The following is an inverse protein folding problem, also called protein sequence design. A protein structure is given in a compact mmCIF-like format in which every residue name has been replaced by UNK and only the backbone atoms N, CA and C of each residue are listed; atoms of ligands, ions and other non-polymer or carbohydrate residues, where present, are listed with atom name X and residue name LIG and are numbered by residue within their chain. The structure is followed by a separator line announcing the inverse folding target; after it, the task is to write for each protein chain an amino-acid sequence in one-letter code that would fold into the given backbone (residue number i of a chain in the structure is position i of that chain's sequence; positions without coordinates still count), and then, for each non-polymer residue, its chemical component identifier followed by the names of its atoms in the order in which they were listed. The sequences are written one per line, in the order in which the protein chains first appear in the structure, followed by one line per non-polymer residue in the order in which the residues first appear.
data_IF_021258908064
#
_entry.id   IF_021258908064
#
_cell.length_a   1.000
_cell.length_b   1.000
_cell.length_c   1.000
_cell.angle_alpha   90.00
_cell.angle_beta   90.00
_cell.angle_gamma   90.00
#
_symmetry.space_group_name_H-M   'P 1'
#
loop_
_entity.id
_entity.type
_entity.pdbx_description
1 polymer ?
#
# COMPACT_ATOMS: atom_id res chain seq x y z
N UNK A 1 -7.38 31.71 -2.40
CA UNK A 1 -6.33 30.87 -2.85
C UNK A 1 -5.26 31.59 -1.32
N UNK A 2 -4.32 30.89 -0.62
CA UNK A 2 -3.63 31.01 0.88
C UNK A 2 -2.44 31.90 0.36
N UNK A 3 -2.06 32.63 0.85
CA UNK A 3 -0.71 33.77 0.94
C UNK A 3 0.18 33.22 1.52
N UNK A 4 1.39 33.08 0.87
CA UNK A 4 2.54 32.22 1.32
C UNK A 4 2.58 33.05 3.02
N UNK A 5 3.12 32.46 3.99
CA UNK A 5 3.40 32.31 5.10
C UNK A 5 2.10 32.12 6.51
N UNK A 6 0.55 32.29 5.46
CA UNK A 6 -0.66 31.93 6.58
C UNK A 6 -0.86 30.94 6.29
N UNK A 7 -1.52 29.72 7.41
CA UNK A 7 -1.52 28.93 7.66
C UNK A 7 -3.32 28.36 7.77
N UNK A 8 -4.01 29.45 6.73
CA UNK A 8 -5.56 29.70 7.27
C UNK A 8 -5.81 27.86 7.16
N UNK A 9 -5.52 27.46 5.91
CA UNK A 9 -6.92 26.15 5.51
C UNK A 9 -6.00 24.77 6.42
N UNK A 10 -5.26 25.31 7.06
CA UNK A 10 -4.50 24.20 8.55
C UNK A 10 -5.82 24.78 9.69
N UNK A 11 -6.02 26.12 10.02
CA UNK A 11 -6.76 26.23 11.34
C UNK A 11 -8.05 26.27 10.98
N UNK A 12 -8.53 26.66 10.10
CA UNK A 12 -9.69 26.50 9.59
C UNK A 12 -10.39 24.93 9.18
N UNK A 13 -9.65 24.00 9.15
CA UNK A 13 -10.11 22.16 8.89
C UNK A 13 -10.04 21.99 10.42
N UNK A 14 -8.65 22.71 11.47
CA UNK A 14 -8.55 21.87 13.16
C UNK A 14 -9.60 21.50 13.08
N UNK A 15 -10.79 22.08 13.62
CA UNK A 15 -11.96 21.74 14.21
C UNK A 15 -12.73 20.22 13.36
N UNK A 16 -12.96 20.18 12.34
CA UNK A 16 -13.09 18.49 11.92
C UNK A 16 -12.14 17.85 11.98
N UNK A 17 -10.75 17.67 12.53
CA UNK A 17 -10.05 16.92 13.65
C UNK A 17 -10.95 16.37 14.54
N UNK A 18 -10.70 17.72 15.44
CA UNK A 18 -10.97 17.41 16.99
C UNK A 18 -13.00 16.48 16.95
N UNK A 19 -13.30 16.81 15.78
CA UNK A 19 -14.80 16.36 15.82
C UNK A 19 -14.34 14.54 15.46
N UNK A 20 -13.87 14.47 14.43
CA UNK A 20 -13.47 13.45 13.46
C UNK A 20 -12.86 12.04 14.88
N UNK A 21 -12.12 13.14 15.63
CA UNK A 21 -11.08 12.22 16.51
C UNK A 21 -12.32 11.95 18.03
N UNK A 22 -13.54 12.83 18.32
CA UNK A 22 -13.98 12.90 19.17
C UNK A 22 -14.62 11.73 19.45
N UNK A 23 -15.58 10.46 20.44
CA UNK A 23 -15.81 8.97 20.51
C UNK A 23 -17.26 9.56 20.84
N UNK A 24 -17.49 10.79 21.40
CA UNK A 24 -19.18 11.16 21.06
C UNK A 24 -19.69 11.18 19.89
N UNK A 25 -18.88 12.21 18.91
CA UNK A 25 -19.46 12.36 17.46
C UNK A 25 -20.44 11.63 17.72
N UNK A 26 -21.23 12.29 16.55
CA UNK A 26 -22.26 11.63 16.13
C UNK A 26 -22.00 11.13 14.40
N UNK A 27 -22.27 10.15 13.78
CA UNK A 27 -21.78 9.25 12.59
C UNK A 27 -22.48 10.55 11.75
N UNK A 28 -23.47 10.89 11.44
CA UNK A 28 -24.15 12.05 10.53
C UNK A 28 -23.26 13.15 10.42
N UNK A 29 -22.97 13.40 11.11
CA UNK A 29 -22.06 14.88 11.74
C UNK A 29 -20.40 14.45 11.19
N UNK A 30 -20.11 13.14 11.07
CA UNK A 30 -18.44 12.80 10.46
C UNK A 30 -18.86 12.65 9.01
N UNK A 31 -19.33 12.33 8.78
CA UNK A 31 -19.89 12.07 7.50
C UNK A 31 -20.49 13.64 6.72
N UNK A 32 -20.94 14.70 7.61
CA UNK A 32 -20.62 15.46 6.93
C UNK A 32 -19.42 16.17 6.74
N UNK A 33 -18.37 16.12 7.64
CA UNK A 33 -17.46 16.52 7.86
C UNK A 33 -16.21 15.59 6.07
N UNK A 34 -16.54 14.70 6.21
CA UNK A 34 -16.11 14.23 5.34
C UNK A 34 -16.67 14.04 3.49
N UNK A 35 -17.71 14.54 3.43
CA UNK A 35 -18.83 15.48 2.42
C UNK A 35 -18.37 16.69 2.14
N UNK A 36 -18.08 17.42 3.18
CA UNK A 36 -17.78 18.86 3.11
C UNK A 36 -15.80 18.84 2.70
N UNK A 37 -15.16 17.86 2.76
CA UNK A 37 -13.58 17.75 2.71
C UNK A 37 -13.49 17.12 1.32
N UNK A 38 -14.26 15.91 0.89
CA UNK A 38 -14.55 15.67 -0.71
C UNK A 38 -14.86 17.45 -1.37
N UNK A 39 -15.99 17.91 -1.13
CA UNK A 39 -16.60 18.86 -2.00
C UNK A 39 -15.17 20.12 -2.26
N UNK A 40 -14.78 20.57 -0.66
CA UNK A 40 -13.25 21.24 -0.65
C UNK A 40 -12.81 20.79 -1.67
N UNK A 41 -12.15 19.38 -2.00
CA UNK A 41 -11.07 19.40 -2.62
C UNK A 41 -11.18 19.04 -4.77
N UNK A 42 -12.66 18.28 -4.65
CA UNK A 42 -13.12 18.83 -5.90
C UNK A 42 -13.35 20.17 -6.49
N UNK A 43 -13.71 21.32 -5.64
CA UNK A 43 -14.19 22.51 -6.22
C UNK A 43 -12.52 23.67 -6.03
N UNK A 44 -11.64 23.01 -4.93
CA UNK A 44 -10.31 23.93 -4.72
C UNK A 44 -9.29 23.43 -4.32
N UNK A 45 -8.98 22.36 -5.12
CA UNK A 45 -7.59 21.29 -4.85
C UNK A 45 -6.26 22.03 -5.35
N UNK A 46 -6.36 22.91 -6.59
CA UNK A 46 -5.48 23.87 -7.19
C UNK A 46 -5.32 24.58 -5.95
N UNK A 47 -5.89 24.92 -4.94
CA UNK A 47 -5.83 26.36 -4.03
C UNK A 47 -5.30 25.90 -2.87
N UNK A 48 -5.88 24.54 -2.50
CA UNK A 48 -5.32 23.72 -1.34
C UNK A 48 -3.57 23.56 -1.53
N UNK A 49 -3.31 24.34 -0.29
CA UNK A 49 -1.88 24.30 0.74
C UNK A 49 -1.48 23.81 1.33
N UNK A 50 -1.46 24.58 2.53
CA UNK A 50 -1.14 24.16 4.21
C UNK A 50 -2.39 23.02 4.79
N UNK A 51 -3.57 23.47 3.81
CA UNK A 51 -4.45 22.55 4.21
C UNK A 51 -4.66 20.47 3.96
N UNK A 52 -3.35 20.15 2.78
CA UNK A 52 -3.80 18.58 2.37
C UNK A 52 -3.16 18.07 3.75
N UNK A 53 -2.37 18.06 4.34
CA UNK A 53 -1.79 16.98 5.91
C UNK A 53 -3.11 17.18 6.44
N UNK A 54 -3.69 17.96 7.12
CA UNK A 54 -5.10 17.75 7.69
C UNK A 54 -6.36 17.27 7.29
N UNK A 55 -6.45 17.52 5.80
CA UNK A 55 -7.53 16.54 5.23
C UNK A 55 -7.19 14.84 5.53
N UNK A 56 -5.46 14.75 4.68
CA UNK A 56 -4.54 13.03 5.28
C UNK A 56 -5.11 12.78 7.06
N UNK A 57 -5.20 14.24 7.98
CA UNK A 57 -5.13 13.66 8.89
C UNK A 57 -6.18 13.25 8.99
N UNK A 58 -7.86 13.77 8.54
CA UNK A 58 -9.60 13.39 8.53
C UNK A 58 -9.44 12.51 7.47
N UNK A 59 -8.93 11.75 6.83
CA UNK A 59 -9.06 10.84 6.16
C UNK A 59 -8.33 9.54 6.90
N UNK A 60 -6.85 9.99 7.77
CA UNK A 60 -6.77 8.78 8.49
C UNK A 60 -7.79 8.54 9.59
N UNK A 61 -8.24 9.71 10.35
CA UNK A 61 -9.43 8.99 11.62
C UNK A 61 -10.58 8.46 10.82
N UNK A 62 -10.88 9.01 9.60
CA UNK A 62 -12.04 7.83 8.67
C UNK A 62 -11.85 6.25 8.67
N UNK A 63 -10.13 6.26 8.41
CA UNK A 63 -10.04 4.77 8.36
C UNK A 63 -10.05 3.87 9.61
N UNK A 64 -9.99 4.98 10.76
CA UNK A 64 -10.09 4.42 12.32
C UNK A 64 -11.16 4.20 12.93
N UNK A 65 -12.21 4.83 11.80
CA UNK A 65 -13.60 4.79 12.34
C UNK A 65 -14.02 3.57 12.89
N UNK A 66 -15.48 3.68 13.67
CA UNK A 66 -16.11 2.26 14.07
C UNK A 66 -17.19 2.20 13.15
N UNK A 67 -17.61 3.15 12.14
CA UNK A 67 -18.41 3.28 11.02
C UNK A 67 -17.60 2.62 9.83
N UNK A 68 -18.44 1.47 9.78
CA UNK A 68 -17.54 1.24 8.04
C UNK A 68 -18.18 2.17 7.17
N UNK A 69 -19.46 2.94 7.27
CA UNK A 69 -19.27 3.43 6.34
C UNK A 69 -18.95 4.89 6.21
N UNK A 70 -18.43 5.49 7.34
CA UNK A 70 -17.20 6.53 7.56
C UNK A 70 -16.10 6.09 6.50
N UNK A 71 -15.72 5.06 7.44
CA UNK A 71 -14.44 4.07 6.87
C UNK A 71 -14.35 4.17 5.34
N UNK A 72 -15.59 3.69 4.76
CA UNK A 72 -15.97 3.68 3.17
C UNK A 72 -15.74 4.89 2.35
N UNK A 73 -16.35 5.60 3.20
CA UNK A 73 -16.57 7.17 2.65
C UNK A 73 -15.27 7.56 2.42
N UNK A 74 -14.61 7.65 3.25
CA UNK A 74 -12.98 8.11 3.38
C UNK A 74 -12.06 7.32 2.23
N UNK A 75 -12.33 6.02 1.92
CA UNK A 75 -11.29 5.46 0.74
C UNK A 75 -12.00 5.95 -0.41
N UNK A 76 -13.12 5.86 -0.56
CA UNK A 76 -13.81 6.99 -1.71
C UNK A 76 -13.27 7.90 -2.11
N UNK A 77 -12.99 9.14 -0.97
CA UNK A 77 -12.51 10.56 -1.31
C UNK A 77 -10.41 10.51 -1.76
N UNK A 78 -10.35 9.45 -0.95
CA UNK A 78 -8.72 8.91 -1.51
C UNK A 78 -9.19 8.74 -2.53
N UNK A 79 -9.62 7.73 -3.23
CA UNK A 79 -9.71 6.76 -4.10
C UNK A 79 -9.52 8.20 -5.60
N UNK A 80 -10.69 9.39 -5.38
CA UNK A 80 -10.82 10.30 -6.04
C UNK A 80 -9.70 11.44 -6.51
N UNK A 81 -9.24 11.66 -5.04
CA UNK A 81 -8.08 12.14 -4.73
C UNK A 81 -6.62 11.79 -5.46
N UNK A 82 -6.38 10.65 -5.01
CA UNK A 82 -5.67 9.56 -6.15
C UNK A 82 -5.50 10.04 -7.98
N UNK A 83 -6.95 10.17 -8.31
CA UNK A 83 -7.06 10.15 -9.65
C UNK A 83 -6.77 11.50 -10.18
N UNK A 84 -7.48 12.50 -9.56
CA UNK A 84 -7.43 13.78 -9.93
C UNK A 84 -6.35 14.33 -9.41
N UNK A 85 -5.76 14.43 -8.61
CA UNK A 85 -4.47 15.28 -7.63
C UNK A 85 -3.38 14.73 -7.79
N UNK A 86 -3.34 13.52 -7.65
CA UNK A 86 -1.75 13.20 -7.55
C UNK A 86 -0.45 13.82 -8.27
N UNK A 87 -0.11 14.71 -9.33
CA UNK A 87 0.62 14.81 -9.81
C UNK A 87 0.48 16.24 -9.35
N UNK A 88 -0.63 16.85 -8.37
CA UNK A 88 -0.48 18.55 -7.79
C UNK A 88 0.13 17.86 -5.91
N UNK A 89 0.09 16.62 -5.74
CA UNK A 89 0.47 15.81 -4.26
C UNK A 89 1.89 15.92 -4.64
N UNK A 90 2.07 14.72 -5.75
CA UNK A 90 3.54 14.61 -6.05
C UNK A 90 4.26 15.99 -5.74
N UNK A 91 4.35 17.19 -5.82
CA UNK A 91 4.96 18.76 -5.76
C UNK A 91 5.48 18.71 -4.52
N UNK A 92 5.09 18.35 -3.48
CA UNK A 92 5.59 18.71 -1.86
C UNK A 92 5.65 17.31 -1.41
N UNK A 93 6.91 16.94 -1.08
CA UNK A 93 7.17 15.23 -0.65
C UNK A 93 6.24 15.06 0.94
N UNK A 94 6.20 16.11 1.93
CA UNK A 94 5.60 16.03 2.61
C UNK A 94 4.08 15.74 2.86
N UNK A 95 3.39 16.54 1.45
CA UNK A 95 1.87 16.21 1.37
C UNK A 95 2.18 14.91 0.39
N UNK A 96 2.91 14.35 -0.43
CA UNK A 96 2.89 12.71 -0.74
C UNK A 96 3.07 11.39 0.37
N UNK A 97 4.25 11.88 1.18
CA UNK A 97 4.12 10.87 2.29
C UNK A 97 2.75 10.93 3.42
N UNK A 98 2.67 11.96 3.31
CA UNK A 98 0.86 12.07 4.18
C UNK A 98 -0.22 11.22 3.38
N UNK A 99 0.09 10.98 1.82
CA UNK A 99 -0.94 10.23 0.99
C UNK A 99 -0.14 8.71 1.36
N UNK A 100 0.33 8.28 1.53
CA UNK A 100 1.08 6.79 1.53
C UNK A 100 0.77 6.99 2.79
N UNK A 101 0.77 7.39 4.28
CA UNK A 101 0.80 7.06 5.30
C UNK A 101 -1.13 6.74 5.86
N UNK A 102 -2.06 7.86 4.80
CA UNK A 102 -3.00 7.61 4.54
C UNK A 102 -3.89 6.68 4.08
N UNK A 103 -2.92 5.94 2.42
CA UNK A 103 -3.22 4.75 1.67
C UNK A 103 -2.77 3.68 2.90
N UNK A 104 -2.02 3.95 3.60
CA UNK A 104 -1.45 2.30 4.40
C UNK A 104 -2.44 2.29 5.66
N UNK A 105 -3.00 3.41 6.49
CA UNK A 105 -3.95 3.51 7.48
C UNK A 105 -5.54 2.83 6.81
N UNK A 106 -5.66 2.62 5.61
CA UNK A 106 -6.88 2.10 4.82
C UNK A 106 -6.68 0.47 4.85
N UNK A 107 -5.41 0.24 4.78
CA UNK A 107 -5.06 -1.06 4.27
C UNK A 107 -5.20 -2.11 6.03
N UNK A 108 -4.38 -1.70 7.02
CA UNK A 108 -4.47 -2.14 8.23
C UNK A 108 -4.72 -1.07 9.10
N UNK A 109 -5.90 -0.36 9.36
CA UNK A 109 -6.43 0.40 9.85
C UNK A 109 -6.55 0.43 11.63
N UNK A 110 -5.86 0.88 12.44
CA UNK A 110 -6.69 0.36 13.74
C UNK A 110 -7.30 0.29 14.39
N UNK A 111 -8.78 0.40 13.93
CA UNK A 111 -10.31 0.47 13.89
C UNK A 111 -10.77 -1.25 14.47
N UNK A 112 -11.44 -1.54 15.46
CA UNK A 112 -12.20 -2.73 15.49
C UNK A 112 -13.14 -2.96 14.73
N UNK A 113 -13.64 -1.25 13.32
CA UNK A 113 -14.77 -1.77 12.58
C UNK A 113 -13.40 -2.24 11.30
N UNK A 114 -13.15 -3.07 10.91
CA UNK A 114 -12.07 -3.78 9.87
C UNK A 114 -13.27 -3.85 8.93
N UNK A 115 -12.17 -2.79 7.82
CA UNK A 115 -12.94 -2.50 6.52
C UNK A 115 -12.69 -3.91 5.88
N UNK A 116 -14.19 -3.90 5.21
CA UNK A 116 -14.03 -5.33 4.02
C UNK A 116 -12.94 -5.43 3.70
N UNK A 117 -12.22 -6.79 3.22
CA UNK A 117 -10.87 -7.07 2.65
C UNK A 117 -11.12 -6.58 1.04
N UNK A 118 -11.64 -6.40 0.19
CA UNK A 118 -11.79 -5.99 -0.93
C UNK A 118 -11.39 -4.56 -0.46
N UNK A 119 -11.75 -3.86 -0.12
CA UNK A 119 -11.03 -2.55 0.03
C UNK A 119 -10.05 -1.99 0.73
N UNK A 120 -9.48 -3.11 1.79
CA UNK A 120 -7.87 -3.22 1.92
C UNK A 120 -6.90 -3.46 0.81
N UNK A 121 -7.54 -4.45 0.15
CA UNK A 121 -6.71 -4.55 -0.54
C UNK A 121 -6.84 -3.30 -2.27
N UNK A 122 -8.01 -2.53 -1.95
CA UNK A 122 -7.59 -1.15 -2.62
C UNK A 122 -7.01 0.22 -2.42
N UNK A 123 -6.72 -0.20 -0.94
CA UNK A 123 -6.50 0.36 -0.65
C UNK A 123 -4.45 0.39 -0.41
N UNK A 124 -4.26 -1.04 -0.92
CA UNK A 124 -3.06 -1.34 -1.45
C UNK A 124 -2.42 -1.28 -2.62
N UNK A 125 -3.55 -1.17 -3.37
CA UNK A 125 -3.44 -0.61 -4.68
C UNK A 125 -3.19 0.97 -4.78
N UNK A 126 -3.56 1.80 -3.85
CA UNK A 126 -3.20 3.15 -3.87
C UNK A 126 -1.71 3.07 -3.57
N UNK A 127 -1.09 2.30 -2.16
CA UNK A 127 0.30 2.59 -2.10
C UNK A 127 0.89 1.89 -3.20
N UNK A 128 0.99 1.15 -4.20
CA UNK A 128 1.71 0.49 -5.14
C UNK A 128 1.55 1.82 -6.13
N UNK A 129 0.59 2.41 -6.52
CA UNK A 129 0.76 3.33 -7.80
C UNK A 129 1.41 4.92 -6.72
N UNK A 130 1.23 5.10 -5.53
CA UNK A 130 2.22 5.26 -5.04
C UNK A 130 3.63 5.13 -5.34
N UNK A 131 4.15 4.17 -4.71
CA UNK A 131 5.50 3.13 -5.14
C UNK A 131 6.21 3.78 -7.15
N UNK A 132 4.96 3.54 -8.20
CA UNK A 132 5.37 3.97 -8.93
C UNK A 132 5.62 5.25 -9.88
N UNK A 133 4.47 6.42 -9.10
CA UNK A 133 4.94 7.92 -9.27
C UNK A 133 6.14 7.83 -8.58
N UNK A 134 7.22 7.66 -7.31
CA UNK A 134 8.10 7.63 -6.92
C UNK A 134 9.08 6.94 -8.15
N UNK A 135 8.94 5.66 -8.50
CA UNK A 135 10.04 5.45 -9.42
C UNK A 135 9.67 6.23 -10.65
N UNK A 136 8.33 6.47 -11.35
CA UNK A 136 8.46 7.32 -12.71
C UNK A 136 9.07 8.63 -12.52
N UNK A 137 9.47 9.08 -11.20
CA UNK A 137 10.27 10.16 -11.42
C UNK A 137 9.19 11.77 -11.03
N UNK A 138 7.95 11.00 -10.88
CA UNK A 138 7.11 12.11 -10.69
C UNK A 138 7.07 12.94 -9.14
N UNK A 139 7.60 12.32 -8.37
CA UNK A 139 7.70 13.20 -6.62
C UNK A 139 8.87 13.76 -7.09
N UNK A 140 9.35 14.84 -7.20
CA UNK A 140 10.69 15.56 -7.16
C UNK A 140 11.14 16.34 -5.25
N UNK A 141 12.65 16.07 -5.45
CA UNK A 141 12.58 16.55 -3.54
C UNK A 141 12.82 18.34 -4.09
N UNK A 142 11.62 18.48 -3.70
CA UNK A 142 11.39 20.55 -3.70
C UNK A 142 12.49 20.80 -2.31
N UNK A 143 13.18 21.54 -2.83
CA UNK A 143 14.35 21.84 -1.90
C UNK A 143 13.42 22.91 -0.96
N UNK A 144 12.27 22.83 0.19
CA UNK A 144 11.96 23.72 0.83
C UNK A 144 12.06 22.94 2.39
N UNK A 145 12.97 23.58 2.97
CA UNK A 145 13.85 23.12 4.27
C UNK A 145 12.76 22.56 5.71
N UNK A 146 13.11 21.26 5.49
CA UNK A 146 12.97 21.17 7.48
C UNK A 146 12.14 19.81 7.54
N UNK A 147 12.39 18.95 8.85
CA UNK A 147 13.24 18.33 9.86
C UNK A 147 13.55 17.06 9.50
N UNK A 148 14.82 16.24 9.78
CA UNK A 148 14.81 15.32 10.18
C UNK A 148 14.10 13.89 9.99
N UNK A 149 13.52 13.84 8.77
CA UNK A 149 13.28 12.30 7.94
C UNK A 149 14.30 11.66 8.06
N UNK A 150 14.41 10.44 9.18
CA UNK A 150 15.68 9.38 9.33
C UNK A 150 15.07 8.31 8.26
N UNK A 151 15.65 8.53 6.81
CA UNK A 151 15.71 7.81 5.83
C UNK A 151 16.65 6.43 6.02
N UNK A 152 16.98 5.96 4.82
CA UNK A 152 17.74 4.95 4.79
C UNK A 152 19.31 5.71 4.47
N UNK A 153 19.39 7.17 4.45
CA UNK A 153 20.62 7.74 4.28
C UNK A 153 21.85 7.97 5.57
N UNK A 154 21.61 7.35 6.79
CA UNK A 154 22.24 7.61 7.83
C UNK A 154 23.05 6.83 7.91
N UNK A 155 23.87 6.04 6.94
CA UNK A 155 25.15 5.09 6.92
C UNK A 155 26.03 4.78 6.02
N UNK A 156 26.78 6.01 5.59
CA UNK A 156 27.39 6.16 4.61
C UNK A 156 27.97 7.01 3.23
N UNK A 157 28.26 8.13 3.61
CA UNK A 157 28.17 9.18 3.01
C UNK A 157 28.80 9.27 1.61
N UNK A 158 27.96 10.39 0.84
CA UNK A 158 27.75 11.00 -0.93
C UNK A 158 26.58 10.53 -1.27
N UNK A 159 25.16 10.52 -0.26
CA UNK A 159 23.81 10.52 -0.57
C UNK A 159 22.71 12.29 -0.37
N UNK A 160 23.91 12.94 -0.03
CA UNK A 160 23.34 14.48 0.71
C UNK A 160 22.60 15.16 -0.65
N UNK A 161 21.51 15.05 -1.27
CA UNK A 161 20.40 15.34 -1.96
C UNK A 161 19.30 15.00 -2.54
N UNK A 162 18.74 15.39 -3.68
CA UNK A 162 17.32 14.92 -4.27
C UNK A 162 17.44 13.22 -4.02
N UNK A 163 18.20 12.56 -4.38
CA UNK A 163 18.40 11.04 -4.45
C UNK A 163 17.95 10.40 -2.72
N UNK A 164 18.67 11.01 -1.59
CA UNK A 164 18.21 10.93 -0.27
C UNK A 164 16.82 11.12 0.01
N UNK A 165 16.04 12.20 -0.41
CA UNK A 165 15.50 12.56 -0.35
C UNK A 165 14.40 11.39 -1.22
N UNK A 166 14.66 10.70 -2.15
CA UNK A 166 13.94 9.87 -2.81
C UNK A 166 13.64 8.54 -2.04
N UNK A 167 15.00 8.67 -1.49
CA UNK A 167 15.02 7.05 -0.30
C UNK A 167 14.63 7.38 0.66
N UNK A 168 14.14 8.53 1.44
CA UNK A 168 13.12 8.50 2.54
C UNK A 168 11.47 8.15 2.39
N UNK A 169 11.42 8.65 0.58
CA UNK A 169 10.14 8.21 0.14
C UNK A 169 10.02 6.88 -0.25
N UNK A 170 11.11 5.87 -0.52
CA UNK A 170 11.11 4.59 -0.67
C UNK A 170 11.14 3.55 0.87
N UNK A 171 11.66 4.54 1.90
CA UNK A 171 11.69 4.00 3.55
C UNK A 171 9.85 4.26 3.75
N UNK A 172 9.03 4.84 3.50
CA UNK A 172 7.69 5.41 4.26
C UNK A 172 7.19 4.32 3.75
N UNK A 173 7.32 3.51 2.05
CA UNK A 173 6.08 2.86 1.51
C UNK A 173 7.13 1.48 1.66
N UNK A 174 7.60 1.06 1.86
CA UNK A 174 8.59 -0.17 2.14
C UNK A 174 8.59 -0.59 3.39
N UNK A 175 8.64 0.17 4.68
CA UNK A 175 8.52 -0.04 6.12
C UNK A 175 6.86 0.14 6.22
N UNK A 176 6.13 1.00 5.94
CA UNK A 176 4.44 0.57 6.13
C UNK A 176 4.38 -0.61 5.03
N UNK A 177 4.68 -1.12 4.52
CA UNK A 177 4.28 -2.79 3.67
C UNK A 177 5.02 -3.89 4.46
N UNK A 178 6.15 -3.53 5.19
CA UNK A 178 6.64 -4.65 6.03
C UNK A 178 5.91 -4.24 7.27
N UNK A 179 5.66 -3.32 8.37
CA UNK A 179 4.90 -3.38 9.20
C UNK A 179 3.62 -4.01 8.84
N UNK A 180 2.70 -3.66 7.54
CA UNK A 180 1.37 -4.54 7.51
C UNK A 180 1.83 -6.00 6.83
N UNK A 181 2.77 -6.55 6.86
CA UNK A 181 3.19 -7.76 6.49
C UNK A 181 3.51 -8.87 7.51
N UNK A 182 3.95 -8.17 9.03
CA UNK A 182 3.80 -8.97 10.20
C UNK A 182 2.72 -8.86 11.15
N UNK A 183 1.30 -8.25 11.01
CA UNK A 183 0.30 -8.05 11.79
C UNK A 183 -0.49 -8.88 11.38
N UNK A 184 -0.23 -10.05 12.29
CA UNK A 184 -0.97 -11.15 12.24
C UNK A 184 -2.42 -10.45 13.64
N UNK A 185 -3.10 -10.08 13.29
CA UNK A 185 -4.73 -10.19 13.70
C UNK A 185 -5.63 -11.22 13.26
N UNK A 186 -5.59 -11.98 14.14
CA UNK A 186 -6.21 -13.65 14.35
C UNK A 186 -7.44 -13.43 13.08
N UNK A 187 -7.08 -14.76 12.57
CA UNK A 187 -8.95 -15.39 11.41
C UNK A 187 -8.60 -14.54 10.12
N UNK A 188 -8.80 -13.46 10.51
CA UNK A 188 -8.79 -12.38 8.78
C UNK A 188 -7.70 -11.32 8.39
N UNK A 189 -6.63 -10.95 9.65
CA UNK A 189 -5.65 -10.49 9.34
C UNK A 189 -4.41 -10.96 8.66
N UNK A 190 -4.92 -11.89 7.93
CA UNK A 190 -3.50 -13.32 7.06
C UNK A 190 -4.15 -12.36 6.07
N UNK A 191 -5.47 -11.90 5.03
CA UNK A 191 -5.68 -11.27 3.91
C UNK A 191 -4.62 -10.31 3.77
N UNK A 192 -4.64 -9.54 4.59
CA UNK A 192 -4.22 -7.91 4.62
C UNK A 192 -2.86 -8.21 4.98
N UNK A 193 -2.49 -9.08 5.72
CA UNK A 193 -0.98 -9.03 5.62
C UNK A 193 -0.35 -9.57 4.41
N UNK A 194 -1.02 -10.72 3.69
CA UNK A 194 -0.24 -11.84 2.86
C UNK A 194 -0.05 -10.63 2.01
N UNK A 195 -1.26 -9.60 1.43
CA UNK A 195 -1.49 -8.62 0.92
C UNK A 195 -0.38 -7.93 0.61
N UNK A 196 0.02 -7.52 1.69
CA UNK A 196 1.29 -6.38 2.17
C UNK A 196 2.90 -6.92 1.69
N UNK A 197 3.02 -8.22 2.13
CA UNK A 197 3.81 -9.17 2.07
C UNK A 197 4.26 -9.58 0.04
N UNK A 198 3.18 -9.58 -0.48
CA UNK A 198 2.87 -9.51 -2.03
C UNK A 198 3.31 -8.57 -2.67
N UNK A 199 2.43 -7.56 -1.90
CA UNK A 199 2.95 -5.52 -2.03
C UNK A 199 4.38 -5.42 -2.37
N UNK A 200 4.90 -5.39 -1.21
CA UNK A 200 5.95 -5.40 -1.02
C UNK A 200 7.46 -5.95 -1.63
N UNK A 201 6.87 -7.39 -2.20
CA UNK A 201 8.13 -8.37 -3.00
C UNK A 201 7.48 -7.85 -4.58
N UNK A 202 6.42 -7.64 -4.88
CA UNK A 202 6.03 -6.79 -6.26
C UNK A 202 6.99 -5.33 -6.33
N UNK A 203 6.62 -4.90 -5.33
CA UNK A 203 7.35 -3.46 -5.50
C UNK A 203 8.89 -2.95 -5.42
N UNK A 204 9.77 -4.18 -4.60
CA UNK A 204 11.22 -4.38 -4.74
C UNK A 204 11.30 -5.20 -6.13
N UNK A 205 10.50 -5.99 -6.60
CA UNK A 205 11.26 -6.90 -7.73
C UNK A 205 10.97 -5.95 -8.99
N UNK A 206 9.80 -5.15 -9.00
CA UNK A 206 9.93 -4.34 -10.01
C UNK A 206 10.69 -2.71 -10.11
N UNK A 207 10.51 -2.34 -8.72
CA UNK A 207 11.53 -0.83 -8.86
C UNK A 207 13.07 -1.41 -8.06
N UNK A 208 13.74 -2.64 -8.08
CA UNK A 208 14.81 -2.84 -7.72
C UNK A 208 15.78 -2.60 -8.88
N UNK A 209 15.94 -2.38 -9.74
CA UNK A 209 16.79 -1.42 -10.91
C UNK A 209 16.79 -0.42 -10.45
N UNK A 210 16.35 0.47 -9.36
CA UNK A 210 16.65 1.98 -8.76
C UNK A 210 17.66 1.73 -7.62
N UNK A 211 17.56 0.43 -7.10
CA UNK A 211 18.90 0.75 -5.71
C UNK A 211 19.87 0.18 -6.28
N UNK A 212 20.88 1.03 -5.26
CA UNK A 212 22.48 0.49 -5.81
C UNK A 212 22.26 -0.32 -4.66
N UNK A 213 23.65 -1.40 -4.93
CA UNK A 213 23.72 -2.51 -3.65
C UNK A 213 23.58 -2.00 -2.38
N UNK A 214 24.50 -1.13 -1.79
CA UNK A 214 24.24 -0.06 -0.51
C UNK A 214 23.25 -0.09 -0.15
N UNK A 215 22.44 0.39 -1.18
CA UNK A 215 20.55 0.98 -0.81
C UNK A 215 19.65 -0.58 -0.42
N UNK A 216 20.37 -1.37 -1.29
CA UNK A 216 19.61 -2.74 -1.32
C UNK A 216 20.27 -3.30 -0.12
N UNK A 217 21.27 -3.10 0.47
CA UNK A 217 21.38 -3.69 2.23
C UNK A 217 20.55 -3.34 2.85
N UNK A 218 20.49 -1.42 2.94
CA UNK A 218 19.98 -0.99 3.76
C UNK A 218 18.56 -1.36 4.12
N UNK A 219 17.71 -1.47 2.65
CA UNK A 219 16.04 -1.97 2.67
C UNK A 219 16.24 -3.50 3.26
N UNK A 220 16.91 -4.28 3.26
CA UNK A 220 16.48 -5.63 3.54
C UNK A 220 16.90 -5.54 4.81
N UNK A 221 17.99 -5.33 5.52
CA UNK A 221 18.56 -5.18 6.97
C UNK A 221 17.34 -4.07 7.88
N UNK A 222 17.52 -3.13 7.16
CA UNK A 222 16.18 -2.37 8.32
C UNK A 222 14.34 -2.09 8.48
N UNK A 223 14.43 -2.63 6.76
CA UNK A 223 12.93 -3.18 6.93
C UNK A 223 12.32 -4.86 6.72
N UNK A 224 13.20 -5.48 5.45
CA UNK A 224 12.53 -6.29 5.37
C UNK A 224 12.53 -7.77 6.29
N UNK A 225 14.03 -7.69 6.78
CA UNK A 225 14.35 -8.77 7.66
C UNK A 225 13.64 -8.72 9.26
N UNK A 226 13.78 -7.39 9.43
CA UNK A 226 13.05 -7.37 10.55
C UNK A 226 11.35 -7.90 10.77
N UNK A 227 10.84 -7.51 9.89
CA UNK A 227 9.58 -7.76 9.60
C UNK A 227 8.99 -9.29 9.35
N UNK A 228 10.25 -9.65 8.97
CA UNK A 228 10.25 -10.90 8.43
C UNK A 228 10.16 -11.66 9.81
N UNK A 229 11.64 -11.11 10.52
CA UNK A 229 11.86 -12.11 11.92
C UNK A 229 10.77 -11.92 12.91
N UNK A 230 10.02 -10.89 12.73
CA UNK A 230 8.81 -9.98 13.75
C UNK A 230 7.55 -10.73 13.34
N UNK A 231 7.32 -11.08 12.18
CA UNK A 231 5.91 -12.50 11.22
C UNK A 231 6.39 -13.73 12.21
N UNK A 232 7.49 -14.00 11.67
CA UNK A 232 7.93 -15.69 12.23
C UNK A 232 7.83 -15.63 13.73
N UNK A 233 8.03 -14.49 14.32
CA UNK A 233 8.17 -14.91 16.36
C UNK A 233 6.80 -15.08 16.79
N UNK A 234 5.69 -14.03 15.94
CA UNK A 234 4.47 -14.04 15.93
C UNK A 234 3.62 -15.06 15.83
N UNK A 235 4.46 -15.92 14.73
CA UNK A 235 3.55 -17.29 13.97
C UNK A 235 3.64 -18.58 15.01
N UNK A 236 2.75 -18.48 15.62
CA UNK A 236 2.34 -19.94 16.30
C UNK A 236 1.78 -21.39 15.73
N UNK A 237 1.93 -20.80 14.68
CA UNK A 237 0.99 -22.28 13.65
C UNK A 237 2.29 -23.31 13.66
N UNK A 238 1.66 -24.48 13.72
CA UNK A 238 2.38 -25.90 13.48
C UNK A 238 3.12 -25.70 12.02
N UNK A 239 4.63 -26.16 11.96
CA UNK A 239 5.21 -26.22 10.64
C UNK A 239 4.96 -26.95 9.65
N UNK A 240 3.99 -26.68 8.86
CA UNK A 240 3.08 -27.71 7.79
C UNK A 240 3.87 -28.08 6.82
N UNK A 241 5.37 -27.72 7.09
CA UNK A 241 6.63 -28.39 6.11
C UNK A 241 7.69 -27.61 5.86
N UNK A 242 8.90 -27.74 5.20
CA UNK A 242 10.11 -26.79 4.83
C UNK A 242 10.19 -27.01 3.41
N UNK A 243 10.08 -26.10 2.94
CA UNK A 243 10.25 -26.31 1.58
C UNK A 243 11.35 -25.33 0.75
N UNK A 244 12.85 -26.07 0.86
CA UNK A 244 13.77 -25.27 0.29
C UNK A 244 13.90 -25.29 -1.68
N UNK A 245 13.20 -24.43 -2.32
CA UNK A 245 13.04 -24.16 -3.90
C UNK A 245 14.03 -23.08 -4.11
N UNK A 246 15.09 -23.49 -5.32
CA UNK A 246 16.23 -22.68 -5.94
C UNK A 246 15.35 -21.48 -6.29
N UNK A 247 15.59 -20.32 -6.31
CA UNK A 247 15.40 -19.01 -6.95
C UNK A 247 15.69 -18.53 -8.38
N UNK A 248 15.77 -19.70 -8.53
CA UNK A 248 15.95 -20.02 -10.02
C UNK A 248 14.78 -21.10 -10.58
N UNK A 249 13.84 -21.27 -10.42
CA UNK A 249 12.79 -22.53 -10.75
C UNK A 249 11.57 -21.46 -10.57
N UNK A 250 11.18 -21.00 -11.77
CA UNK A 250 9.64 -20.31 -11.92
C UNK A 250 8.59 -21.15 -11.39
N UNK A 251 7.99 -20.85 -10.16
CA UNK A 251 6.06 -21.05 -10.05
C UNK A 251 6.30 -20.33 -8.80
N UNK A 252 5.73 -19.38 -8.55
CA UNK A 252 5.26 -18.65 -7.42
C UNK A 252 4.21 -19.63 -6.70
N UNK A 253 4.14 -20.53 -5.64
CA UNK A 253 2.99 -20.94 -5.09
C UNK A 253 3.00 -21.23 -3.81
N UNK A 254 3.15 -19.67 -3.17
CA UNK A 254 3.00 -19.34 -1.97
C UNK A 254 1.68 -19.08 -1.15
N UNK A 255 1.15 -20.96 -1.35
CA UNK A 255 -0.38 -21.45 -0.64
C UNK A 255 -0.36 -22.44 -1.14
N UNK A 256 0.40 -23.72 -0.69
CA UNK A 256 -1.04 -24.33 -1.16
C UNK A 256 -1.00 -25.54 0.15
N UNK A 257 -2.45 -25.26 0.53
CA UNK A 257 -3.34 -25.72 1.34
C UNK A 257 -4.17 -27.09 1.04
N UNK A 258 -4.37 -28.31 1.09
CA UNK A 258 -4.03 -29.61 0.08
C UNK A 258 -5.29 -29.41 -0.88
N UNK A 259 -5.04 -30.11 -2.32
CA UNK A 259 -6.30 -29.72 -3.34
C UNK A 259 -6.94 -31.03 -2.74
N UNK A 260 -8.10 -31.52 -3.47
CA UNK A 260 -9.21 -32.48 -3.51
C UNK A 260 -8.70 -33.58 -4.02
N UNK A 261 -8.91 -34.79 -4.00
CA UNK A 261 -8.48 -35.78 -4.54
C UNK A 261 -8.57 -35.37 -6.10
N UNK A 262 -7.09 -36.34 -6.06
CA UNK A 262 -6.87 -36.47 -7.75
C UNK A 262 -7.62 -37.08 -8.93
N UNK A 263 -8.08 -36.62 -10.23
CA UNK A 263 -8.94 -37.70 -11.07
C UNK A 263 -8.01 -39.18 -11.73
N UNK A 264 -8.54 -39.73 -11.91
CA UNK A 264 -8.06 -41.42 -12.04
C UNK A 264 -6.86 -40.89 -13.33
N UNK A 265 -6.57 -41.46 -13.77
CA UNK A 265 -5.47 -42.01 -14.77
C UNK A 265 -5.91 -41.84 -16.53
N UNK A 266 -7.31 -42.13 -16.23
CA UNK A 266 -7.60 -42.17 -18.05
C UNK A 266 -8.50 -41.06 -17.87
N UNK A 267 -8.21 -39.66 -17.54
CA UNK A 267 -8.73 -38.76 -18.14
C UNK A 267 -8.09 -37.59 -19.07
N UNK A 268 -8.50 -37.81 -19.96
CA UNK A 268 -8.15 -37.01 -21.26
C UNK A 268 -7.67 -35.82 -21.31
N UNK A 269 -7.86 -35.16 -20.30
CA UNK A 269 -7.65 -33.68 -20.12
C UNK A 269 -5.77 -33.75 -19.26
N UNK A 270 -5.39 -34.96 -18.61
CA UNK A 270 -4.44 -34.74 -18.27
C UNK A 270 -2.91 -35.16 -19.17
N UNK A 271 -3.63 -36.10 -20.25
CA UNK A 271 -2.91 -36.30 -21.18
C UNK A 271 -2.73 -35.10 -22.46
N UNK A 272 -3.50 -34.44 -22.69
CA UNK A 272 -3.67 -33.19 -23.40
C UNK A 272 -2.11 -32.07 -22.92
N UNK A 273 -2.52 -31.90 -21.57
CA UNK A 273 -1.70 -30.89 -20.69
C UNK A 273 -0.23 -31.54 -20.47
N UNK A 274 0.04 -32.67 -20.64
CA UNK A 274 1.50 -33.53 -20.57
C UNK A 274 1.72 -33.51 -21.94
N UNK A 275 1.35 -33.08 -22.82
CA UNK A 275 2.15 -32.99 -24.32
C UNK A 275 2.19 -31.74 -24.56
N UNK A 276 1.32 -30.62 -24.25
CA UNK A 276 1.40 -29.14 -24.17
C UNK A 276 3.16 -28.86 -23.74
N UNK A 277 3.44 -29.45 -22.41
CA UNK A 277 4.58 -28.73 -20.94
C UNK A 277 5.65 -29.39 -21.88
N UNK A 278 5.79 -30.51 -23.04
CA UNK A 278 7.16 -30.87 -23.66
C UNK A 278 7.38 -30.17 -24.68
N UNK A 279 5.95 -29.32 -25.38
CA UNK A 279 6.70 -28.41 -26.86
C UNK A 279 7.12 -27.27 -26.78
N UNK A 280 7.00 -26.68 -25.93
CA UNK A 280 7.55 -25.21 -26.02
C UNK A 280 8.78 -25.06 -24.94
N UNK A 281 9.61 -25.52 -25.68
CA UNK A 281 11.57 -24.86 -25.53
C UNK A 281 11.39 -23.33 -26.14
N UNK A 282 11.49 -22.72 -25.26
CA UNK A 282 12.55 -21.07 -25.80
C UNK A 282 11.90 -19.90 -25.19
N UNK A 283 13.90 -19.22 -24.51
CA UNK A 283 14.02 -18.05 -24.30
C UNK A 283 12.88 -17.20 -23.38
N UNK A 284 13.54 -16.85 -22.24
CA UNK A 284 13.13 -15.40 -21.53
C UNK A 284 12.53 -14.57 -22.09
N UNK A 285 11.11 -14.53 -20.95
CA UNK A 285 10.02 -13.73 -20.69
C UNK A 285 10.04 -12.93 -19.31
N UNK A 286 10.77 -11.97 -19.52
CA UNK A 286 10.11 -10.67 -18.98
C UNK A 286 9.06 -10.39 -19.12
N UNK A 287 8.39 -9.14 -17.89
CA UNK A 287 7.46 -8.40 -17.58
C UNK A 287 6.45 -8.09 -16.86
N UNK A 288 6.66 -7.50 -16.12
CA UNK A 288 5.39 -6.86 -15.60
C UNK A 288 6.12 -5.23 -14.61
N UNK A 289 5.05 -4.29 -15.84
CA UNK A 289 5.05 -2.73 -15.07
C UNK A 289 3.82 -2.03 -15.24
N UNK A 290 2.93 -1.98 -13.89
CA UNK A 290 2.01 -0.94 -13.91
C UNK A 290 0.80 -1.21 -12.21
N UNK A 291 1.40 -1.15 -11.47
CA UNK A 291 1.53 -1.12 -10.21
C UNK A 291 0.51 -2.66 -10.04
N UNK A 292 0.82 -3.82 -9.73
CA UNK A 292 1.12 -4.45 -11.08
C UNK A 292 0.84 -5.94 -11.14
N UNK A 293 0.06 -7.03 -11.81
CA UNK A 293 -0.97 -6.61 -11.86
C UNK A 293 -2.08 -6.29 -10.88
N UNK A 294 -2.05 -4.91 -10.76
CA UNK A 294 -2.82 -4.30 -9.12
C UNK A 294 -3.16 -5.07 -8.57
N UNK A 295 -2.68 -6.15 -7.30
CA UNK A 295 -3.05 -7.21 -6.51
C UNK A 295 -2.67 -8.48 -7.44
N UNK A 296 -2.79 -8.49 -8.41
CA UNK A 296 -2.07 -9.82 -9.04
C UNK A 296 -2.68 -11.29 -8.79
N UNK A 297 -3.57 -11.31 -7.68
CA UNK A 297 -4.53 -10.62 -8.41
C UNK A 297 -5.77 -10.16 -7.30
N UNK A 298 -6.39 -9.16 -6.97
CA UNK A 298 -7.51 -8.69 -6.23
C UNK A 298 -8.62 -9.59 -5.96
N UNK A 299 -7.88 -10.46 -7.13
CA UNK A 299 -8.38 -11.09 -8.38
C UNK A 299 -7.72 -12.64 -8.46
N UNK A 300 -6.93 -13.24 -7.60
CA UNK A 300 -7.65 -14.64 -7.16
C UNK A 300 -8.86 -14.49 -6.82
N UNK A 301 -9.47 -13.34 -7.38
CA UNK A 301 -11.45 -12.78 -6.67
C UNK A 301 -11.91 -13.39 -5.80
N UNK A 302 -11.19 -13.10 -5.00
CA UNK A 302 -11.91 -14.53 -4.19
C UNK A 302 -12.18 -15.75 -4.01
N UNK A 303 -11.49 -16.18 -5.09
CA UNK A 303 -11.92 -17.10 -7.26
C UNK A 303 -12.53 -18.19 -6.45
N UNK A 304 -13.39 -18.08 -5.97
CA UNK A 304 -14.45 -18.76 -5.24
C UNK A 304 -15.34 -18.72 -4.46
N UNK A 305 -15.80 -17.19 -4.65
CA UNK A 305 -17.29 -16.39 -4.55
C UNK A 305 -17.11 -15.52 -3.19
N UNK A 306 -16.65 -14.41 -3.26
CA UNK A 306 -17.11 -12.98 -2.00
C UNK A 306 -16.52 -11.87 -3.13
N UNK A 307 -16.16 -10.51 -2.32
CA UNK A 307 -16.44 -8.94 -2.54
C UNK A 307 -15.51 -8.79 -3.14
N UNK A 308 -13.96 -9.21 -2.90
CA UNK A 308 -12.62 -8.20 -3.57
C UNK A 308 -13.14 -8.14 -5.34
N UNK A 309 -14.15 -7.05 -5.57
CA UNK A 309 -14.83 -6.67 -6.81
C UNK A 309 -13.24 -5.67 -7.53
N UNK A 310 -13.20 -5.41 -8.37
CA UNK A 310 -12.46 -4.60 -9.57
C UNK A 310 -13.54 -4.20 -10.32
N UNK A 311 -14.67 -4.05 -10.02
CA UNK A 311 -15.41 -2.76 -10.59
C UNK A 311 -16.05 -2.85 -11.81
N UNK A 312 -17.11 -3.76 -12.59
CA UNK A 312 -17.69 -3.89 -13.25
C UNK A 312 -16.63 -3.71 -14.66
#
# INVERSE_FOLDING_TARGET
PELKDFNFQRIFLKPFVVIMESPNSREDVRELILRCVDNMIRALAKNIRSGWRTIFSILMLSASDSSVVIAKLGLEILHRLLDSCLPQLCTVVEDFLALVKTSLSFVYGYSAAVLPPGLQMRALCYVACCADAVASGLVHGGIEGGPGVHGYAGLGGEGGGERGVQMCIWKAIIDGLSEGAHEARGGRGGLAQRGCACALRAVLLRHGNLFSAKEWRCIVEQSVRPALVRGIRRDGSGVGGLFSRSPLGGELDLVREAPGKVPGEEDERFKRISMQAQSEGSSCARVMGKAEGLVEAMLWDLRRGGDGSLVE
#
